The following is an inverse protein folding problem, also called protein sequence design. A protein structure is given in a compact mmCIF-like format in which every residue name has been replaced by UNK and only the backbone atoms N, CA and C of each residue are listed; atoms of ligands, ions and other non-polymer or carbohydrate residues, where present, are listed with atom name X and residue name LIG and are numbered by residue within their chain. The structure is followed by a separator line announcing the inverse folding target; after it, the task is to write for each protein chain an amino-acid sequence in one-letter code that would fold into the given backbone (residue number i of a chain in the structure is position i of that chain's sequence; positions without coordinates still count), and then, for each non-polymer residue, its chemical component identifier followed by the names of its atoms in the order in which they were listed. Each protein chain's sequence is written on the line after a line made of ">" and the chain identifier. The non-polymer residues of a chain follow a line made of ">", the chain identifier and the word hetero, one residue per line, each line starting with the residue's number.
data_IF_128486056354
#
_entry.id   IF_128486056354
#
_cell.length_a   1.000
_cell.length_b   1.000
_cell.length_c   1.000
_cell.angle_alpha   90.00
_cell.angle_beta   90.00
_cell.angle_gamma   90.00
#
_symmetry.space_group_name_H-M   'P 1'
#
loop_
_entity.id
_entity.type
_entity.pdbx_description
1 polymer ?
#
# COMPACT_ATOMS: atom_id res chain seq x y z
N UNK A 1 -9.84 -7.44 -6.26
CA UNK A 1 -10.07 -6.23 -5.49
C UNK A 1 -9.68 -5.11 -6.50
N UNK A 2 -8.25 -4.82 -6.31
CA UNK A 2 -7.55 -3.69 -6.98
C UNK A 2 -7.68 -4.00 -8.97
N UNK A 3 -7.81 -5.13 -9.47
CA UNK A 3 -8.47 -5.41 -10.66
C UNK A 3 -9.73 -4.94 -11.06
N UNK A 4 -10.83 -5.17 -10.12
CA UNK A 4 -12.41 -4.83 -10.05
C UNK A 4 -11.98 -3.34 -10.35
N UNK A 5 -11.43 -2.59 -9.83
CA UNK A 5 -11.65 -1.49 -9.73
C UNK A 5 -11.35 -0.43 -11.12
N UNK A 6 -10.98 -1.25 -12.57
CA UNK A 6 -10.71 -0.58 -13.75
C UNK A 6 -9.29 -1.19 -13.85
N UNK A 7 -8.31 -1.34 -14.82
CA UNK A 7 -7.44 -1.42 -15.23
C UNK A 7 -6.39 -0.10 -14.79
N UNK A 8 -5.57 -0.14 -14.38
CA UNK A 8 -4.65 1.15 -14.35
C UNK A 8 -5.18 2.08 -12.67
N UNK A 9 -6.59 1.78 -12.08
CA UNK A 9 -7.08 2.60 -11.76
C UNK A 9 -6.74 2.08 -10.15
N UNK A 10 -6.67 1.04 -9.31
CA UNK A 10 -6.00 0.52 -8.57
C UNK A 10 -4.46 -0.21 -8.56
N UNK A 11 -3.71 0.32 -7.33
CA UNK A 11 -2.51 0.28 -7.13
C UNK A 11 -2.33 -0.54 -6.03
N UNK A 12 -1.73 -1.73 -6.07
CA UNK A 12 -1.79 -3.42 -5.26
C UNK A 12 -0.14 -3.22 -4.23
N UNK A 13 -0.46 -2.79 -2.90
CA UNK A 13 0.87 -2.88 -1.95
C UNK A 13 0.51 -3.84 -1.22
N UNK A 14 1.52 -4.72 -1.24
CA UNK A 14 1.52 -5.96 -0.32
C UNK A 14 2.15 -5.85 1.22
N UNK A 15 1.82 -6.47 2.06
CA UNK A 15 2.79 -6.69 3.51
C UNK A 15 2.55 -8.15 3.57
N UNK A 16 3.92 -8.65 3.89
CA UNK A 16 4.18 -9.78 3.99
C UNK A 16 5.04 -10.13 5.80
N UNK A 17 3.39 -9.89 6.62
CA UNK A 17 3.52 -10.01 7.74
C UNK A 17 2.62 -10.80 8.33
N UNK A 18 2.39 -10.56 9.73
CA UNK A 18 1.22 -11.25 10.72
C UNK A 18 0.59 -10.20 11.20
N UNK A 19 -1.10 -10.47 11.09
CA UNK A 19 -1.87 -9.49 11.68
C UNK A 19 -3.47 -9.27 10.80
N UNK A 20 -3.91 -8.74 11.33
CA UNK A 20 -5.51 -7.82 10.30
C UNK A 20 -5.51 -6.31 10.36
N UNK A 21 -4.68 -6.41 9.07
CA UNK A 21 -4.41 -4.52 8.40
C UNK A 21 -3.18 -4.09 8.89
N UNK A 22 -2.74 -3.85 7.79
CA UNK A 22 -1.06 -3.18 7.91
C UNK A 22 -0.85 -1.63 7.71
N UNK A 23 -1.61 -0.73 7.37
CA UNK A 23 -0.75 0.74 7.77
C UNK A 23 -0.63 1.55 8.77
N UNK A 24 -1.64 1.11 10.22
CA UNK A 24 -0.51 1.47 11.14
C UNK A 24 -0.05 0.64 12.04
N UNK A 25 -0.10 -0.81 11.02
CA UNK A 25 0.60 -2.01 12.10
C UNK A 25 2.42 -1.75 13.05
N UNK A 26 2.78 -0.54 12.85
CA UNK A 26 3.81 -0.34 13.32
C UNK A 26 5.28 -0.59 11.99
N UNK A 27 4.73 -1.38 10.67
CA UNK A 27 5.51 -1.39 9.64
C UNK A 27 5.93 -0.12 9.00
N UNK A 28 7.47 0.51 9.14
CA UNK A 28 7.84 1.58 8.60
C UNK A 28 7.23 1.57 7.44
N UNK A 29 7.90 0.90 6.75
CA UNK A 29 7.49 1.16 5.42
C UNK A 29 6.19 1.13 4.70
N UNK A 30 5.38 0.45 5.19
CA UNK A 30 3.58 0.68 5.13
C UNK A 30 3.23 1.82 5.34
N UNK A 31 3.26 2.40 6.62
CA UNK A 31 3.49 3.94 6.75
C UNK A 31 3.91 4.95 6.17
N UNK A 32 4.86 4.59 5.45
CA UNK A 32 5.48 5.77 4.64
C UNK A 32 4.87 5.44 3.80
N UNK A 33 4.85 4.50 2.67
CA UNK A 33 4.13 4.19 1.57
C UNK A 33 2.85 4.64 1.65
N UNK A 34 1.73 4.28 2.21
CA UNK A 34 0.52 4.83 2.34
C UNK A 34 0.52 6.40 2.59
N UNK A 35 1.19 6.96 3.85
CA UNK A 35 1.26 8.31 4.17
C UNK A 35 2.05 9.08 2.64
N UNK A 36 2.62 8.64 1.68
CA UNK A 36 3.31 8.98 0.62
C UNK A 36 2.17 9.38 -0.13
N UNK A 37 1.28 8.42 -0.73
CA UNK A 37 0.03 8.84 -1.17
C UNK A 37 -1.28 9.69 -0.41
N UNK A 38 -1.30 9.60 0.79
CA UNK A 38 -2.50 10.31 1.20
C UNK A 38 -1.87 12.09 1.48
N UNK A 39 -0.56 11.95 1.75
CA UNK A 39 -0.59 13.45 2.20
C UNK A 39 0.35 14.12 1.20
N UNK A 40 1.01 13.38 0.28
CA UNK A 40 1.73 14.02 -1.06
C UNK A 40 1.33 13.49 -2.36
N UNK A 41 0.21 12.92 -2.33
CA UNK A 41 -0.10 12.29 -3.24
C UNK A 41 0.80 11.33 -4.32
N UNK A 42 1.62 11.22 -3.89
CA UNK A 42 2.79 10.29 -4.92
C UNK A 42 2.18 8.74 -4.63
N UNK A 43 2.08 8.20 -5.84
CA UNK A 43 1.88 6.65 -6.03
C UNK A 43 2.55 5.94 -6.15
N UNK A 44 2.52 5.23 -5.39
CA UNK A 44 3.47 3.70 -4.92
C UNK A 44 3.67 3.12 -6.11
N UNK A 45 4.94 2.24 -6.68
CA UNK A 45 5.11 1.34 -7.95
C UNK A 45 3.69 0.36 -7.44
N UNK A 46 3.77 -0.05 -8.69
CA UNK A 46 2.52 -1.45 -8.66
C UNK A 46 3.19 -2.88 -8.25
N UNK A 47 2.53 -3.27 -7.33
CA UNK A 47 2.89 -4.19 -6.75
C UNK A 47 4.13 -4.26 -5.34
N UNK A 48 4.60 -2.83 -5.02
CA UNK A 48 5.17 -2.75 -4.13
C UNK A 48 5.29 -3.88 -2.89
N UNK A 49 6.36 -4.52 -2.25
CA UNK A 49 6.21 -4.99 -1.14
C UNK A 49 7.04 -4.56 0.50
N UNK A 50 6.02 -4.22 1.35
CA UNK A 50 6.81 -4.15 2.57
C UNK A 50 6.69 -5.36 3.26
N UNK A 51 7.20 -5.93 4.34
CA UNK A 51 7.30 -6.94 5.68
C UNK A 51 7.55 -6.31 6.90
#
# INVERSE_FOLDING_TARGET
>A
MARELGRGVGVEVTYRGQGHGAYNSGNACMTKTVNAYLLDGKVPAGGKTCG
#
